data_IF_591675559063
#
_entry.id   IF_591675559063
#
_cell.length_a   1.000
_cell.length_b   1.000
_cell.length_c   1.000
_cell.angle_alpha   90.00
_cell.angle_beta   90.00
_cell.angle_gamma   90.00
#
_symmetry.space_group_name_H-M   'P 1'
#
loop_
_entity.id
_entity.type
_entity.pdbx_description
1 polymer ?
#
# COMPACT_ATOMS: atom_id res chain seq x y z
N UNK A 1 -11.10 -27.74 2.81
CA UNK A 1 -11.98 -27.51 1.31
C UNK A 1 -13.01 -28.07 1.62
N UNK A 2 -14.41 -27.47 1.67
CA UNK A 2 -15.62 -28.64 1.55
C UNK A 2 -16.26 -28.79 0.33
N UNK A 3 -17.06 -29.71 0.32
CA UNK A 3 -17.92 -30.12 -1.29
C UNK A 3 -19.03 -30.41 -0.06
N UNK A 4 -20.11 -29.14 -1.33
CA UNK A 4 -21.38 -29.49 -1.31
C UNK A 4 -21.95 -30.50 -1.45
N UNK A 5 -23.32 -31.30 -0.44
CA UNK A 5 -23.34 -32.41 -0.61
C UNK A 5 -25.18 -31.67 -1.47
N UNK A 6 -25.18 -30.98 -1.62
CA UNK A 6 -27.09 -30.17 -1.91
C UNK A 6 -27.38 -29.99 -3.52
N UNK A 7 -28.06 -31.12 -3.27
CA UNK A 7 -28.57 -30.77 -5.40
C UNK A 7 -28.15 -30.51 -6.35
N UNK A 8 -28.23 -29.36 -6.71
CA UNK A 8 -27.69 -28.76 -7.69
C UNK A 8 -26.57 -28.26 -7.52
N UNK A 9 -25.90 -28.11 -6.47
CA UNK A 9 -24.48 -27.51 -6.21
C UNK A 9 -23.67 -29.30 -5.34
N UNK A 10 -24.20 -30.23 -5.83
CA UNK A 10 -23.58 -31.50 -5.28
C UNK A 10 -22.11 -31.93 -5.60
N UNK A 11 -21.42 -32.21 -5.25
CA UNK A 11 -19.68 -31.81 -5.87
C UNK A 11 -18.99 -30.47 -6.36
N UNK A 12 -19.88 -29.84 -5.90
CA UNK A 12 -18.95 -27.96 -6.25
C UNK A 12 -18.23 -28.02 -4.85
N UNK A 13 -17.05 -27.45 -4.54
CA UNK A 13 -16.63 -26.82 -3.63
C UNK A 13 -16.64 -25.73 -3.03
N UNK A 14 -16.58 -25.27 -1.68
CA UNK A 14 -16.80 -23.81 -1.29
C UNK A 14 -15.65 -23.72 -0.17
N UNK A 15 -15.39 -22.66 0.18
CA UNK A 15 -15.23 -21.60 1.23
C UNK A 15 -15.95 -21.12 2.28
N UNK A 16 -16.00 -21.75 3.39
CA UNK A 16 -16.56 -21.51 4.57
C UNK A 16 -15.96 -21.10 5.90
N UNK A 17 -15.64 -19.77 6.39
CA UNK A 17 -15.11 -19.07 7.59
C UNK A 17 -15.79 -19.89 8.76
N UNK A 18 -15.42 -20.62 9.58
CA UNK A 18 -15.65 -21.81 10.87
C UNK A 18 -16.06 -20.42 11.97
N UNK A 19 -15.43 -19.22 11.70
CA UNK A 19 -15.89 -18.08 12.95
C UNK A 19 -16.94 -17.22 12.53
N UNK A 20 -17.47 -16.92 11.61
CA UNK A 20 -18.11 -16.06 11.14
C UNK A 20 -19.32 -16.51 10.03
N UNK A 21 -19.29 -17.90 9.83
CA UNK A 21 -20.57 -18.34 8.79
C UNK A 21 -20.00 -17.49 7.31
N UNK A 22 -19.03 -17.03 7.63
CA UNK A 22 -18.60 -16.02 5.78
C UNK A 22 -18.45 -16.94 4.79
N UNK A 23 -18.95 -17.44 3.42
CA UNK A 23 -19.28 -18.03 2.62
C UNK A 23 -18.84 -17.94 1.18
N UNK A 24 -18.27 -18.46 0.62
CA UNK A 24 -17.47 -18.30 -1.08
C UNK A 24 -17.61 -19.43 -1.53
N UNK A 25 -18.05 -19.36 -3.11
CA UNK A 25 -17.92 -20.82 -3.99
C UNK A 25 -16.43 -20.54 -4.25
N UNK A 26 -15.96 -21.92 -4.38
CA UNK A 26 -14.41 -21.91 -4.93
C UNK A 26 -13.95 -21.55 -6.05
N UNK A 27 -14.89 -21.96 -7.36
CA UNK A 27 -14.67 -21.79 -8.36
C UNK A 27 -15.04 -20.36 -9.00
N UNK A 28 -15.81 -19.60 -8.49
CA UNK A 28 -16.13 -17.98 -8.23
C UNK A 28 -15.13 -17.11 -7.53
N UNK A 29 -14.38 -17.54 -6.88
CA UNK A 29 -13.00 -16.97 -5.96
C UNK A 29 -11.74 -17.25 -6.95
N UNK A 30 -11.76 -18.64 -8.00
CA UNK A 30 -10.58 -18.30 -8.92
C UNK A 30 -10.97 -17.72 -9.75
N UNK A 31 -12.17 -17.29 -10.41
CA UNK A 31 -12.46 -16.92 -11.64
C UNK A 31 -12.68 -14.43 -11.23
N UNK A 32 -12.31 -14.67 -9.95
CA UNK A 32 -11.68 -13.15 -10.39
C UNK A 32 -10.29 -13.45 -9.88
N UNK A 33 -9.81 -12.11 -11.07
CA UNK A 33 -8.82 -12.05 -11.77
C UNK A 33 -7.67 -12.02 -10.02
N UNK A 34 -6.98 -12.92 -9.68
CA UNK A 34 -7.00 -13.14 -8.43
C UNK A 34 -5.97 -11.60 -7.78
N UNK A 35 -6.11 -11.32 -6.84
CA UNK A 35 -5.15 -10.19 -6.67
C UNK A 35 -3.94 -10.76 -5.87
N UNK A 36 -3.54 -12.00 -6.37
CA UNK A 36 -2.32 -12.40 -5.68
C UNK A 36 -0.99 -11.85 -6.44
N UNK A 37 -0.97 -11.20 -7.84
CA UNK A 37 0.39 -10.32 -7.82
C UNK A 37 0.19 -9.06 -6.96
N UNK A 38 0.40 -8.90 -5.70
CA UNK A 38 0.15 -8.27 -4.68
C UNK A 38 -0.33 -8.02 -3.32
N UNK A 39 0.31 -7.34 -2.61
CA UNK A 39 0.20 -7.51 -1.24
C UNK A 39 -1.45 -6.89 -0.76
N UNK A 40 -1.75 -8.09 -0.46
CA UNK A 40 -2.90 -7.96 0.87
C UNK A 40 -2.99 -6.72 1.44
N UNK A 41 -2.37 -6.34 2.12
CA UNK A 41 -2.48 -5.56 3.35
C UNK A 41 -2.96 -4.08 2.72
N UNK A 42 -2.32 -3.95 1.61
CA UNK A 42 -2.55 -2.28 1.15
C UNK A 42 -2.96 -2.21 0.00
N UNK A 43 -2.98 -3.25 -1.25
CA UNK A 43 -3.49 -3.90 -2.47
C UNK A 43 -2.47 -2.96 -3.61
N UNK A 44 -1.05 -2.90 -3.17
CA UNK A 44 -0.21 -2.77 -3.79
C UNK A 44 0.02 -3.71 -4.63
N UNK A 45 0.67 -3.52 -6.15
CA UNK A 45 1.36 -5.24 -6.54
C UNK A 45 2.84 -4.99 -6.51
N UNK A 46 3.53 -4.26 -6.05
CA UNK A 46 5.24 -3.71 -5.90
C UNK A 46 5.60 -4.31 -4.90
N UNK A 47 4.92 -5.26 -3.92
CA UNK A 47 5.28 -5.76 -3.36
C UNK A 47 4.77 -6.80 -2.38
N UNK A 48 5.33 -7.87 -1.51
CA UNK A 48 4.31 -8.57 -0.81
C UNK A 48 4.27 -8.28 0.73
N UNK A 49 2.84 -8.40 1.24
CA UNK A 49 2.58 -8.63 2.50
C UNK A 49 3.90 -8.47 3.71
N UNK A 50 4.68 -8.98 3.91
CA UNK A 50 5.76 -9.24 4.80
C UNK A 50 6.45 -7.02 4.62
N UNK A 51 6.75 -7.36 3.50
CA UNK A 51 7.35 -5.67 3.35
C UNK A 51 6.39 -4.86 3.29
N UNK A 52 5.42 -5.12 3.07
CA UNK A 52 4.48 -3.68 2.76
C UNK A 52 4.24 -2.56 4.32
N UNK A 53 5.26 -1.06 3.84
CA UNK A 53 5.87 -0.39 4.02
C UNK A 53 5.05 0.46 5.14
N UNK A 54 3.17 0.22 4.52
CA UNK A 54 2.16 0.80 5.52
C UNK A 54 1.87 0.27 6.95
N UNK A 55 2.50 -1.30 6.72
CA UNK A 55 1.98 -2.24 8.47
C UNK A 55 3.40 -1.53 9.08
N UNK A 56 4.34 -0.78 8.73
CA UNK A 56 5.43 -0.46 9.67
C UNK A 56 5.31 1.45 9.87
N UNK A 57 4.69 2.02 9.42
CA UNK A 57 4.21 3.42 8.99
C UNK A 57 4.02 4.35 10.02
N UNK A 58 5.42 4.94 10.23
CA UNK A 58 4.86 5.95 11.87
C UNK A 58 4.28 7.03 11.55
N UNK A 59 3.23 7.10 12.70
CA UNK A 59 2.66 8.63 12.81
C UNK A 59 3.90 9.79 12.71
N UNK A 60 3.64 10.97 11.79
CA UNK A 60 4.10 11.82 11.38
C UNK A 60 4.19 12.80 12.92
N UNK A 61 3.33 12.95 13.74
CA UNK A 61 3.25 13.86 14.69
C UNK A 61 3.70 13.11 15.86
N UNK A 62 3.66 12.05 16.20
CA UNK A 62 3.73 11.49 17.52
C UNK A 62 5.05 9.98 17.54
N UNK A 63 5.30 9.38 16.20
CA UNK A 63 6.15 8.49 16.16
C UNK A 63 5.94 7.42 16.17
N UNK A 64 4.75 6.87 16.55
CA UNK A 64 3.80 5.43 17.01
C UNK A 64 3.76 4.81 15.66
N UNK A 65 3.99 3.49 15.53
CA UNK A 65 3.55 2.96 14.33
C UNK A 65 1.88 3.33 14.03
N UNK A 66 1.73 3.32 12.85
CA UNK A 66 0.17 3.48 12.66
C UNK A 66 -0.76 2.31 12.17
N UNK A 67 -1.95 1.97 12.84
CA UNK A 67 -2.63 0.56 12.49
C UNK A 67 -3.55 0.81 10.88
N UNK A 68 -3.02 0.04 9.98
CA UNK A 68 -3.33 -0.53 8.21
C UNK A 68 -5.02 -1.39 9.31
N UNK A 69 -5.98 -0.54 8.78
CA UNK A 69 -7.48 -1.06 8.84
C UNK A 69 -8.20 -1.05 7.86
N UNK A 70 -9.40 -1.95 7.67
CA UNK A 70 -10.29 -1.96 6.92
C UNK A 70 -12.05 -1.59 7.52
N UNK A 71 -12.38 -0.34 6.57
CA UNK A 71 -13.52 0.29 7.58
C UNK A 71 -14.68 -0.19 6.68
N UNK A 72 -15.51 -0.85 8.09
CA UNK A 72 -16.58 -1.67 8.01
C UNK A 72 -18.10 -0.72 7.87
N UNK A 73 -17.69 0.69 7.85
CA UNK A 73 -19.03 1.33 7.55
C UNK A 73 -19.71 1.41 6.01
N UNK A 74 -20.81 1.20 5.78
CA UNK A 74 -21.34 1.05 4.66
C UNK A 74 -21.04 1.77 3.31
N UNK A 75 -20.84 2.96 3.49
CA UNK A 75 -20.25 4.13 2.52
C UNK A 75 -18.96 3.55 2.38
N UNK A 76 -18.31 3.35 2.92
CA UNK A 76 -16.67 3.24 2.65
C UNK A 76 -16.38 1.77 3.27
N UNK A 77 -17.29 0.86 2.94
CA UNK A 77 -17.23 -0.35 3.26
C UNK A 77 -15.93 -0.89 2.57
N UNK A 78 -14.98 -1.97 2.75
CA UNK A 78 -13.84 -2.26 2.31
C UNK A 78 -12.19 -1.34 2.17
N UNK A 79 -12.95 0.09 2.07
CA UNK A 79 -11.96 1.27 2.46
C UNK A 79 -10.82 1.14 3.19
N UNK A 80 -9.46 0.91 2.81
CA UNK A 80 -8.09 1.14 3.48
C UNK A 80 -7.59 2.34 4.60
N UNK A 81 -7.56 2.13 5.91
CA UNK A 81 -7.09 3.42 6.39
C UNK A 81 -5.88 3.33 7.32
N UNK A 82 -5.48 4.19 7.72
CA UNK A 82 -4.21 4.13 8.75
C UNK A 82 -4.09 4.90 9.37
N UNK A 83 -4.63 4.36 10.78
CA UNK A 83 -4.86 5.31 12.28
C UNK A 83 -4.13 5.55 12.92
N UNK A 84 -3.07 6.29 13.98
CA UNK A 84 -2.82 6.05 15.22
C UNK A 84 -3.23 6.08 16.41
N UNK A 85 -2.88 5.09 17.08
CA UNK A 85 -3.12 4.49 18.21
C UNK A 85 -3.40 5.82 19.29
N UNK A 86 -1.81 6.25 19.26
CA UNK A 86 -1.78 7.50 20.29
C UNK A 86 -2.33 8.32 20.66
N UNK A 87 -2.80 9.36 19.15
CA UNK A 87 -3.07 10.58 18.55
C UNK A 87 -4.40 9.95 17.78
N UNK A 88 -4.86 9.40 17.53
CA UNK A 88 -6.38 9.20 17.03
C UNK A 88 -6.33 9.33 15.56
N UNK A 89 -5.38 9.97 14.97
CA UNK A 89 -5.24 10.71 13.41
C UNK A 89 -5.50 9.74 12.48
N UNK A 90 -6.47 10.20 11.67
CA UNK A 90 -6.64 9.30 10.74
C UNK A 90 -6.10 9.80 9.36
N UNK A 91 -5.93 9.17 8.53
CA UNK A 91 -5.63 9.15 6.63
C UNK A 91 -6.32 7.71 5.78
N UNK A 92 -6.83 8.07 4.81
CA UNK A 92 -6.94 7.16 3.60
C UNK A 92 -6.24 6.71 3.11
N UNK A 93 -5.86 5.51 3.07
CA UNK A 93 -4.90 4.79 2.56
C UNK A 93 -4.09 5.04 0.94
N UNK A 94 -5.51 5.17 0.38
CA UNK A 94 -5.40 5.66 -1.27
C UNK A 94 -4.72 7.42 -0.79
N UNK A 95 -4.85 7.88 -0.13
CA UNK A 95 -4.22 9.45 -0.33
C UNK A 95 -2.53 9.24 0.27
N UNK A 96 -2.28 8.19 0.99
CA UNK A 96 -1.16 7.96 1.55
C UNK A 96 0.04 7.59 0.51
N UNK A 97 -0.72 6.68 -0.07
CA UNK A 97 -0.20 5.94 -1.27
C UNK A 97 0.00 6.98 -2.50
N UNK A 98 -1.27 7.83 -3.13
CA UNK A 98 -0.80 9.12 -3.99
C UNK A 98 0.48 10.12 -3.32
N UNK A 99 0.24 10.31 -2.08
CA UNK A 99 1.25 11.34 -1.41
C UNK A 99 2.64 10.69 -1.30
N UNK A 100 3.01 9.01 -1.38
CA UNK A 100 4.49 8.72 -1.23
C UNK A 100 4.85 8.68 -2.89
N UNK A 101 3.72 8.22 -4.30
CA UNK A 101 4.12 8.17 -5.49
C UNK A 101 4.77 9.41 -6.61
N UNK A 102 3.75 10.66 -5.30
CA UNK A 102 4.10 11.80 -5.85
C UNK A 102 5.92 12.54 -5.39
N UNK A 103 6.60 11.83 -4.01
CA UNK A 103 7.33 11.92 -3.43
C UNK A 103 8.46 11.45 -4.39
N UNK A 104 8.00 10.40 -5.30
CA UNK A 104 9.34 9.41 -5.66
C UNK A 104 9.12 9.47 -7.15
N UNK A 105 8.19 10.81 -7.62
CA UNK A 105 8.40 11.08 -9.24
C UNK A 105 8.91 12.66 -9.71
N UNK A 106 9.46 13.51 -7.56
CA UNK A 106 10.11 14.64 -7.80
C UNK A 106 11.69 14.18 -8.46
N UNK A 107 11.83 14.11 -9.94
CA UNK A 107 13.35 14.49 -10.39
C UNK A 107 13.23 15.70 -9.95
N UNK A 108 14.04 16.35 -9.07
CA UNK A 108 14.69 17.29 -8.84
C UNK A 108 15.77 17.47 -10.28
N UNK A 109 15.59 18.09 -10.91
CA UNK A 109 15.89 18.70 -12.18
C UNK A 109 16.78 19.98 -11.44
N UNK A 110 18.02 19.86 -10.69
CA UNK A 110 18.11 20.92 -10.82
C UNK A 110 19.62 21.36 -11.58
N UNK A 111 18.74 22.19 -12.86
CA UNK A 111 19.36 22.89 -13.85
C UNK A 111 20.36 23.73 -13.12
N UNK A 112 21.78 23.59 -12.81
CA UNK A 112 22.65 24.05 -12.77
C UNK A 112 23.14 24.58 -13.96
N UNK A 113 23.46 25.70 -14.38
CA UNK A 113 23.75 26.35 -15.63
C UNK A 113 25.32 26.03 -16.18
N UNK A 114 26.21 25.50 -16.28
CA UNK A 114 27.50 25.23 -16.97
C UNK A 114 28.25 26.45 -16.36
N UNK A 115 27.88 27.52 -16.63
CA UNK A 115 28.47 28.78 -16.26
C UNK A 115 28.38 28.99 -14.82
N UNK A 116 27.57 28.62 -14.23
CA UNK A 116 27.84 28.88 -12.68
C UNK A 116 28.73 27.76 -11.95
N UNK A 117 28.99 26.69 -12.70
CA UNK A 117 29.84 25.79 -11.96
C UNK A 117 31.16 25.99 -12.41
N UNK A 118 31.29 26.35 -13.97
CA UNK A 118 32.65 27.15 -14.18
C UNK A 118 33.12 27.99 -13.70
N UNK A 119 32.71 28.97 -13.28
CA UNK A 119 32.88 29.92 -12.62
C UNK A 119 33.41 29.67 -10.89
N UNK A 120 32.65 29.01 -10.21
CA UNK A 120 33.31 28.38 -8.98
C UNK A 120 34.32 27.71 -9.27
N UNK A 121 34.93 27.20 -10.10
CA UNK A 121 36.74 26.63 -10.13
C UNK A 121 37.55 27.35 -10.55
N UNK A 122 37.05 28.34 -11.79
CA UNK A 122 38.02 29.59 -11.93
C UNK A 122 38.22 30.07 -10.57
N UNK A 123 37.59 30.63 -9.58
CA UNK A 123 37.49 31.52 -8.38
C UNK A 123 38.70 30.70 -7.67
N UNK A 124 38.92 29.78 -7.43
CA UNK A 124 39.42 28.43 -6.50
C UNK A 124 40.74 28.04 -7.26
N UNK A 125 41.10 27.83 -8.13
CA UNK A 125 42.11 27.54 -8.97
C UNK A 125 43.11 28.50 -9.54
N UNK A 126 43.86 29.39 -8.44
CA UNK A 126 45.38 29.80 -9.05
C UNK A 126 46.37 28.61 -9.20
N UNK A 127 46.46 28.40 -10.48
CA UNK A 127 47.64 27.52 -10.45
C UNK A 127 48.85 28.51 -10.74
N UNK A 128 49.70 28.27 -9.37
CA UNK A 128 50.98 28.84 -9.55
C UNK A 128 52.00 28.51 -10.39
N UNK A 129 52.30 29.57 -11.47
CA UNK A 129 53.17 29.05 -12.58
C UNK A 129 54.26 28.76 -11.96
#
# INVERSE_FOLDING_TARGET
MTTSQSGGNFGRKFLQCLTCSSFQWLDEAMLVPAPIAGCFSCGETSHWKSNCPWLQSKCKICDVTRSLKVSGKQQTYGWKFLKCPKCSRFQWLYEAIKTAQASTSAEVTLTMKLADFCNSFEAKCTMKK
#
